data_IF_722372884821
#
_entry.id   IF_722372884821
#
_cell.length_a   1.000
_cell.length_b   1.000
_cell.length_c   1.000
_cell.angle_alpha   90.00
_cell.angle_beta   90.00
_cell.angle_gamma   90.00
#
_symmetry.space_group_name_H-M   'P 1'
#
loop_
_entity.id
_entity.type
_entity.pdbx_description
1 polymer ?
#
# COMPACT_ATOMS: atom_id res chain seq x y z
N UNK A 1 -2.75 -18.53 15.96
CA UNK A 1 -2.12 -17.12 16.50
C UNK A 1 -2.59 -16.18 14.88
N UNK A 2 -2.81 -15.04 15.42
CA UNK A 2 -3.57 -13.87 14.52
C UNK A 2 -2.03 -13.49 14.30
N UNK A 3 -1.79 -13.47 13.14
CA UNK A 3 -0.11 -12.12 12.29
C UNK A 3 -0.30 -11.02 12.45
N UNK A 4 0.09 -10.27 13.36
CA UNK A 4 0.08 -8.93 12.72
C UNK A 4 0.07 -8.19 11.18
N UNK A 5 -1.10 -7.61 11.15
CA UNK A 5 -0.53 -6.15 9.67
C UNK A 5 -0.67 -5.43 9.64
N UNK A 6 0.00 -5.07 8.55
CA UNK A 6 0.63 -3.89 8.54
C UNK A 6 0.75 -3.04 7.21
N UNK A 7 0.00 -1.94 7.51
CA UNK A 7 -0.45 -1.32 6.06
C UNK A 7 1.02 -0.60 5.56
N UNK A 8 1.40 -0.98 4.39
CA UNK A 8 2.42 -0.46 3.50
C UNK A 8 1.87 0.65 2.78
N UNK A 9 1.98 1.97 2.96
CA UNK A 9 1.57 3.37 1.90
C UNK A 9 2.53 3.32 0.39
N UNK A 10 1.32 3.56 -0.25
CA UNK A 10 1.84 3.19 -1.87
C UNK A 10 1.06 4.09 -2.72
N UNK A 11 1.79 4.68 -3.78
CA UNK A 11 1.11 5.13 -4.66
C UNK A 11 1.31 4.21 -6.37
N UNK A 12 -0.12 4.28 -6.44
CA UNK A 12 0.00 3.67 -8.01
C UNK A 12 -0.42 4.38 -8.98
N UNK A 13 0.62 4.55 -10.34
CA UNK A 13 0.22 5.70 -11.11
C UNK A 13 -0.67 4.14 -12.89
N UNK A 14 -1.64 4.84 -13.06
CA UNK A 14 -2.59 3.92 -13.81
C UNK A 14 -1.99 4.33 -15.29
N UNK A 15 -2.25 3.54 -16.34
CA UNK A 15 -1.93 3.52 -18.24
C UNK A 15 -2.74 5.09 -18.29
N UNK A 16 -3.30 5.66 -17.60
CA UNK A 16 -4.09 6.92 -18.05
C UNK A 16 -3.37 8.36 -17.42
N UNK A 17 -2.32 7.74 -16.76
CA UNK A 17 -1.34 8.67 -16.11
C UNK A 17 -1.85 9.24 -14.92
N UNK A 18 -3.31 9.04 -14.19
CA UNK A 18 -3.89 9.09 -13.04
C UNK A 18 -2.97 8.48 -11.36
N UNK A 19 -3.07 9.15 -10.92
CA UNK A 19 -2.58 8.87 -9.44
C UNK A 19 -3.91 7.95 -8.64
N UNK A 20 -3.05 6.79 -7.77
CA UNK A 20 -4.32 6.54 -6.67
C UNK A 20 -3.14 6.07 -5.59
N UNK A 21 -3.56 6.67 -3.98
CA UNK A 21 -2.85 6.45 -2.99
C UNK A 21 -3.88 5.33 -2.04
N UNK A 22 -2.70 4.89 -1.82
CA UNK A 22 -3.48 3.85 -0.43
C UNK A 22 -2.63 2.78 0.35
N UNK A 23 -3.13 1.80 0.97
CA UNK A 23 -2.30 1.26 2.14
C UNK A 23 -2.52 -0.31 1.26
N UNK A 24 -1.48 -1.12 0.97
CA UNK A 24 -1.54 -2.55 0.95
C UNK A 24 -1.09 -3.25 2.29
N UNK A 25 -2.24 -4.07 2.97
CA UNK A 25 -1.87 -4.57 4.03
C UNK A 25 -0.90 -5.89 3.94
N UNK A 26 0.27 -6.25 3.96
CA UNK A 26 1.21 -7.17 4.56
C UNK A 26 1.01 -7.98 5.55
N UNK A 27 1.50 -9.32 5.73
CA UNK A 27 1.23 -10.29 6.94
C UNK A 27 3.23 -10.07 7.24
N UNK A 28 3.17 -9.98 9.14
CA UNK A 28 4.62 -10.20 8.97
C UNK A 28 5.54 -11.30 7.95
N UNK A 29 6.69 -11.15 7.80
CA UNK A 29 7.58 -12.15 6.89
C UNK A 29 6.87 -11.89 5.15
N UNK A 30 5.53 -11.25 4.83
CA UNK A 30 5.31 -10.87 3.84
C UNK A 30 6.25 -9.60 3.11
N UNK A 31 6.30 -9.89 1.73
CA UNK A 31 6.68 -8.57 0.93
C UNK A 31 5.62 -7.98 0.19
N UNK A 32 5.73 -6.89 0.11
CA UNK A 32 5.00 -6.24 -1.12
C UNK A 32 4.61 -6.66 -2.11
N UNK A 33 6.07 -6.96 -2.53
CA UNK A 33 5.71 -7.87 -4.02
C UNK A 33 5.28 -9.03 -4.10
N UNK A 34 5.01 -9.83 -2.85
CA UNK A 34 4.69 -11.05 -2.84
C UNK A 34 3.09 -10.83 -3.43
N UNK A 35 2.20 -9.66 -2.52
CA UNK A 35 1.27 -9.15 -2.60
C UNK A 35 1.25 -9.25 -4.15
N UNK A 36 1.61 -8.10 -4.57
CA UNK A 36 1.45 -7.35 -6.32
C UNK A 36 1.66 -8.42 -6.99
N UNK A 37 2.46 -9.45 -6.87
CA UNK A 37 2.84 -10.58 -7.38
C UNK A 37 1.79 -12.24 -7.40
N UNK A 38 0.89 -11.96 -6.55
CA UNK A 38 0.03 -13.05 -6.42
C UNK A 38 -0.87 -12.87 -7.58
N UNK A 39 -1.72 -14.50 -7.93
CA UNK A 39 -2.10 -14.18 -9.35
C UNK A 39 -3.78 -14.14 -9.37
N UNK A 40 -4.02 -12.93 -8.64
CA UNK A 40 -5.21 -12.05 -8.39
C UNK A 40 -5.27 -10.73 -9.16
N UNK A 41 -6.18 -11.14 -10.35
CA UNK A 41 -6.62 -9.55 -11.08
C UNK A 41 -6.12 -8.18 -10.31
N UNK A 42 -6.63 -8.31 -9.12
CA UNK A 42 -6.96 -6.80 -8.15
C UNK A 42 -5.57 -6.69 -6.85
N UNK A 43 -5.48 -5.38 -6.58
CA UNK A 43 -4.59 -5.44 -5.44
C UNK A 43 -5.65 -4.19 -4.69
N UNK A 44 -5.74 -4.88 -3.14
CA UNK A 44 -6.99 -3.94 -2.07
C UNK A 44 -5.70 -3.02 -1.99
N UNK A 45 -6.36 -1.50 -2.39
CA UNK A 45 -6.37 -0.60 -1.40
C UNK A 45 -6.72 0.06 -0.43
N UNK A 46 -6.49 -0.15 0.98
CA UNK A 46 -7.22 0.45 1.81
C UNK A 46 -6.88 2.29 1.85
N UNK A 47 -8.19 2.61 1.96
CA UNK A 47 -8.10 3.78 2.22
C UNK A 47 -8.79 4.51 3.83
N UNK A 48 -8.45 5.75 4.44
CA UNK A 48 -9.58 5.87 5.62
C UNK A 48 -10.76 5.48 5.99
N UNK A 49 -11.90 5.77 4.77
CA UNK A 49 -12.75 5.13 5.08
C UNK A 49 -13.30 3.94 4.44
N UNK A 50 -12.77 3.29 3.16
CA UNK A 50 -12.98 2.53 2.50
C UNK A 50 -12.08 1.45 1.90
N UNK A 51 -12.12 0.26 1.59
CA UNK A 51 -10.89 -0.09 0.38
C UNK A 51 -11.97 -0.43 -0.68
N UNK A 52 -10.38 0.11 -1.58
CA UNK A 52 -10.97 -0.46 -2.99
C UNK A 52 -10.26 -1.62 -3.92
N UNK A 53 -10.92 -1.93 -4.83
CA UNK A 53 -10.17 -2.77 -5.60
C UNK A 53 -9.53 -2.03 -6.95
N UNK A 54 -8.43 -1.78 -6.90
CA UNK A 54 -7.57 -1.45 -8.13
C UNK A 54 -6.74 -2.88 -9.23
N UNK A 55 -7.15 -2.34 -10.74
CA UNK A 55 -7.49 -3.84 -11.37
C UNK A 55 -5.71 -3.60 -11.96
N UNK A 56 -4.99 -4.96 -11.66
CA UNK A 56 -3.37 -4.91 -12.13
C UNK A 56 -3.38 -4.45 -13.41
N UNK A 57 -4.01 -5.41 -14.09
CA UNK A 57 -3.78 -4.46 -15.88
C UNK A 57 -4.29 -3.00 -16.09
N UNK A 58 -4.15 -2.24 -15.31
CA UNK A 58 -4.45 -1.04 -15.20
C UNK A 58 -3.10 -0.27 -14.84
N UNK A 59 -2.37 -0.75 -13.99
CA UNK A 59 -1.35 0.14 -13.11
C UNK A 59 0.30 -0.63 -13.91
N UNK A 60 0.95 0.89 -14.00
CA UNK A 60 1.76 1.08 -14.95
C UNK A 60 3.25 1.11 -14.10
N UNK A 61 3.12 1.83 -12.54
CA UNK A 61 3.56 1.63 -11.33
C UNK A 61 3.44 1.80 -10.24
N UNK A 62 4.08 1.41 -8.90
CA UNK A 62 3.58 1.00 -7.67
C UNK A 62 4.66 1.82 -7.07
N UNK A 63 4.68 2.84 -6.41
CA UNK A 63 6.01 3.35 -5.68
C UNK A 63 5.37 3.40 -4.16
N UNK A 64 6.31 2.80 -3.41
CA UNK A 64 6.43 2.79 -1.83
C UNK A 64 6.86 4.32 -1.46
N UNK A 65 5.48 4.65 -0.82
CA UNK A 65 5.72 6.22 -0.28
C UNK A 65 6.80 6.17 1.13
N UNK A 66 7.75 7.69 0.77
CA UNK A 66 8.37 8.05 1.34
C UNK A 66 7.91 8.16 2.71
N UNK A 67 8.75 8.61 4.23
CA UNK A 67 8.35 8.89 5.06
C UNK A 67 8.00 10.54 5.24
N UNK A 68 7.93 11.03 4.46
CA UNK A 68 7.90 12.51 4.35
C UNK A 68 6.68 12.77 3.81
N UNK A 69 6.73 11.68 2.44
CA UNK A 69 5.08 12.11 1.99
C UNK A 69 4.10 11.59 2.56
N UNK A 70 4.36 10.24 3.45
CA UNK A 70 3.71 9.95 4.64
C UNK A 70 2.58 10.74 5.67
N UNK A 71 3.48 11.63 5.68
CA UNK A 71 3.36 12.58 6.74
C UNK A 71 2.76 13.65 6.31
N UNK A 72 2.99 13.67 4.47
CA UNK A 72 1.83 15.24 4.22
C UNK A 72 0.38 14.18 4.47
N UNK A 73 0.39 12.79 3.96
CA UNK A 73 -0.75 12.09 3.18
C UNK A 73 -1.45 11.55 4.70
N UNK A 74 -1.06 11.69 5.73
CA UNK A 74 -1.57 11.06 7.56
C UNK A 74 -3.05 11.03 7.27
N UNK A 75 -3.76 11.91 6.71
CA UNK A 75 -5.51 12.56 6.40
C UNK A 75 -5.97 11.52 5.84
N UNK A 76 -5.44 11.00 4.79
CA UNK A 76 -5.73 9.51 3.83
C UNK A 76 -5.67 8.13 4.17
N UNK A 77 -4.06 7.63 4.92
CA UNK A 77 -3.57 6.80 5.17
C UNK A 77 -3.69 6.40 6.58
N UNK A 78 -4.88 5.73 6.80
CA UNK A 78 -5.33 5.03 8.35
C UNK A 78 -4.43 4.29 8.46
N UNK A 79 -3.65 3.74 10.34
CA UNK A 79 -3.58 2.76 10.59
C UNK A 79 -1.86 2.33 9.99
N UNK A 80 -1.04 3.56 9.40
CA UNK A 80 0.37 3.35 9.52
C UNK A 80 1.03 3.26 10.66
N UNK A 81 1.34 2.08 10.87
CA UNK A 81 2.51 1.69 11.94
C UNK A 81 3.89 2.22 11.76
N UNK A 82 4.11 3.66 12.02
CA UNK A 82 5.38 4.47 11.66
C UNK A 82 6.78 3.84 12.40
N UNK A 83 6.86 3.07 13.67
CA UNK A 83 7.90 2.69 14.14
C UNK A 83 7.99 1.21 13.46
N UNK A 84 7.01 0.36 12.96
CA UNK A 84 6.91 -0.49 12.08
C UNK A 84 8.29 -0.06 10.77
N UNK A 85 7.36 0.99 9.60
CA UNK A 85 8.29 1.22 9.04
C UNK A 85 9.29 1.89 9.31
N UNK A 86 9.77 2.57 10.45
CA UNK A 86 11.10 2.97 10.47
C UNK A 86 12.58 1.77 10.93
N UNK A 87 11.85 0.13 11.61
CA UNK A 87 12.56 -0.44 11.87
C UNK A 87 12.97 -1.47 11.01
N UNK A 88 12.36 -1.52 9.87
CA UNK A 88 12.44 -1.81 8.60
C UNK A 88 13.12 -0.97 7.27
N UNK A 89 13.68 -0.01 7.54
CA UNK A 89 14.04 0.99 6.56
C UNK A 89 13.18 0.81 5.43
N UNK A 90 12.06 1.04 5.87
CA UNK A 90 10.91 1.33 4.29
C UNK A 90 10.74 3.03 4.64
#
# INVERSE_FOLDING_TARGET
MKYPKYCVPVKATLEDGSQQFGGIHVTQSQRILDVLCDERSFIPFTLRDRTILLNKSKVVQVDLLQLAEITEMADILPEVNLDYLKANSW
#
